data_IF_716387350112
#
_entry.id   IF_716387350112
#
_cell.length_a   1.000
_cell.length_b   1.000
_cell.length_c   1.000
_cell.angle_alpha   90.00
_cell.angle_beta   90.00
_cell.angle_gamma   90.00
#
_symmetry.space_group_name_H-M   'P 1'
#
loop_
_entity.id
_entity.type
_entity.pdbx_description
1 polymer ?
#
# COMPACT_ATOMS: atom_id res chain seq x y z
N UNK A 1 -36.50 3.31 -6.67
CA UNK A 1 -35.66 2.23 -7.34
C UNK A 1 -34.47 3.06 -7.34
N UNK A 2 -33.38 2.71 -6.80
CA UNK A 2 -32.15 3.64 -6.83
C UNK A 2 -31.58 3.23 -8.09
N UNK A 3 -30.77 4.10 -8.99
CA UNK A 3 -30.57 3.98 -10.37
C UNK A 3 -29.18 3.66 -10.14
N UNK A 4 -28.98 2.09 -10.03
CA UNK A 4 -27.44 1.32 -10.70
C UNK A 4 -26.59 2.42 -11.27
N UNK A 5 -26.11 3.06 -10.67
CA UNK A 5 -24.78 3.95 -11.51
C UNK A 5 -23.76 2.66 -11.73
N UNK A 6 -24.02 1.66 -12.01
CA UNK A 6 -23.09 0.87 -12.73
C UNK A 6 -22.51 1.37 -13.98
N UNK A 7 -21.62 2.03 -13.68
CA UNK A 7 -20.78 2.66 -15.13
C UNK A 7 -20.19 1.20 -15.42
N UNK A 8 -20.70 1.01 -16.64
CA UNK A 8 -19.76 0.16 -17.46
C UNK A 8 -18.84 0.38 -17.75
N UNK A 9 -17.72 -0.41 -16.90
CA UNK A 9 -16.29 -0.58 -17.20
C UNK A 9 -16.29 -0.89 -18.59
N UNK A 10 -15.64 0.17 -19.35
CA UNK A 10 -15.64 -0.37 -20.82
C UNK A 10 -14.01 -0.88 -20.44
N UNK A 11 -13.89 -2.27 -21.02
CA UNK A 11 -12.38 -3.21 -20.72
C UNK A 11 -11.57 -2.22 -21.91
N UNK A 12 -10.42 -2.20 -21.77
CA UNK A 12 -9.79 -1.59 -22.08
C UNK A 12 -7.89 -2.32 -22.43
N UNK A 13 -7.59 -2.86 -23.35
CA UNK A 13 -6.64 -3.76 -24.10
C UNK A 13 -5.62 -3.41 -23.24
N UNK A 14 -4.47 -4.15 -22.83
CA UNK A 14 -2.86 -4.19 -22.54
C UNK A 14 -2.41 -2.92 -24.02
N UNK A 15 -3.12 -3.90 -24.68
CA UNK A 15 -2.47 -2.79 -26.38
C UNK A 15 -3.22 -1.35 -26.11
N UNK A 16 -4.34 -1.50 -26.19
CA UNK A 16 -5.17 -0.27 -26.66
C UNK A 16 -4.24 0.89 -25.29
N UNK A 17 -3.97 0.51 -24.00
CA UNK A 17 -3.80 1.30 -23.20
C UNK A 17 -1.98 1.84 -23.01
N UNK A 18 -1.48 0.61 -23.80
CA UNK A 18 -0.15 1.09 -23.97
C UNK A 18 0.16 1.46 -25.37
N UNK A 19 -0.60 1.65 -26.23
CA UNK A 19 -0.80 2.72 -27.07
C UNK A 19 -0.75 4.09 -27.02
N UNK A 20 -2.50 4.19 -25.70
CA UNK A 20 -2.39 5.65 -25.61
C UNK A 20 -1.59 6.18 -24.72
N UNK A 21 -0.89 5.62 -23.85
CA UNK A 21 0.42 6.47 -22.77
C UNK A 21 1.68 6.59 -23.67
N UNK A 22 1.80 5.96 -25.18
CA UNK A 22 3.10 6.37 -25.84
C UNK A 22 2.71 7.25 -26.69
N UNK A 23 1.44 7.24 -27.26
CA UNK A 23 1.23 8.57 -27.36
C UNK A 23 1.24 10.04 -26.59
N UNK A 24 0.82 9.86 -25.29
CA UNK A 24 0.53 10.91 -24.54
C UNK A 24 2.08 11.38 -24.26
N UNK A 25 3.37 10.50 -23.93
CA UNK A 25 4.65 10.40 -23.49
C UNK A 25 5.28 11.39 -24.93
N UNK A 26 5.04 10.78 -25.70
CA UNK A 26 5.52 11.36 -27.21
C UNK A 26 5.35 12.74 -27.48
N UNK A 27 3.86 12.69 -27.09
CA UNK A 27 3.45 14.07 -27.52
C UNK A 27 3.64 15.20 -26.45
N UNK A 28 3.95 14.77 -24.72
CA UNK A 28 4.66 15.60 -23.67
C UNK A 28 5.92 15.97 -24.08
N UNK A 29 6.72 15.24 -25.07
CA UNK A 29 8.38 15.14 -25.84
C UNK A 29 7.88 15.51 -26.87
N UNK A 30 7.16 15.93 -27.38
CA UNK A 30 7.56 16.52 -29.00
C UNK A 30 8.01 17.42 -29.28
N UNK A 31 9.29 17.12 -30.32
CA UNK A 31 10.57 17.51 -30.87
C UNK A 31 10.12 19.29 -30.84
N UNK A 32 8.94 19.65 -31.91
CA UNK A 32 8.93 21.05 -32.14
C UNK A 32 8.14 21.87 -30.86
N UNK A 33 7.41 21.12 -30.07
CA UNK A 33 6.36 22.15 -28.99
C UNK A 33 6.56 20.91 -27.36
N UNK A 34 7.87 20.66 -27.04
CA UNK A 34 7.88 19.92 -25.72
C UNK A 34 7.22 20.58 -24.98
N UNK A 35 6.02 20.09 -24.21
CA UNK A 35 5.68 20.14 -22.91
C UNK A 35 5.92 20.71 -21.62
N UNK A 36 7.78 21.08 -21.49
CA UNK A 36 8.72 21.44 -20.30
C UNK A 36 8.05 21.94 -19.47
N UNK A 37 6.96 22.40 -19.31
CA UNK A 37 6.47 22.71 -18.31
C UNK A 37 5.74 21.87 -16.99
N UNK A 38 5.36 20.31 -17.88
CA UNK A 38 4.36 19.58 -17.12
C UNK A 38 5.44 18.81 -16.08
N UNK A 39 5.06 19.00 -15.29
CA UNK A 39 6.03 18.51 -13.64
C UNK A 39 5.21 17.50 -12.87
N UNK A 40 3.91 17.61 -13.34
CA UNK A 40 3.29 16.59 -12.32
C UNK A 40 2.32 15.84 -13.36
N UNK A 41 2.48 14.41 -13.14
CA UNK A 41 1.77 13.58 -13.82
C UNK A 41 1.08 12.69 -13.06
N UNK A 42 -0.54 13.04 -13.47
CA UNK A 42 -1.02 11.83 -12.43
C UNK A 42 -1.79 10.71 -13.26
N UNK A 43 -1.62 9.37 -13.56
CA UNK A 43 -2.18 8.43 -14.27
C UNK A 43 -2.98 7.45 -13.05
N UNK A 44 -4.24 8.02 -13.86
CA UNK A 44 -5.76 7.05 -13.08
C UNK A 44 -6.26 5.62 -14.15
N UNK A 45 -5.81 4.61 -13.33
CA UNK A 45 -6.04 3.11 -14.10
C UNK A 45 -4.83 2.47 -14.83
N UNK A 46 -3.74 3.00 -14.51
CA UNK A 46 -2.72 2.07 -15.17
C UNK A 46 -2.72 0.64 -14.47
N UNK A 47 -2.48 0.13 -15.44
CA UNK A 47 -2.03 -1.65 -15.39
C UNK A 47 -1.10 -1.91 -14.43
N UNK A 48 -1.23 -3.20 -13.65
CA UNK A 48 -0.19 -3.83 -13.15
C UNK A 48 0.54 -4.88 -14.26
N UNK A 49 1.05 -3.89 -15.28
CA UNK A 49 1.46 -4.43 -16.69
C UNK A 49 2.06 -3.34 -17.06
N UNK A 50 4.00 -3.37 -17.67
CA UNK A 50 4.53 -2.55 -18.33
C UNK A 50 4.58 -3.02 -19.69
N UNK A 51 3.96 -2.22 -20.65
CA UNK A 51 4.45 -2.04 -22.25
C UNK A 51 5.86 -1.77 -21.86
N UNK A 52 6.81 -2.66 -22.68
CA UNK A 52 7.99 -2.58 -22.56
C UNK A 52 8.60 -1.61 -23.83
N UNK A 53 7.86 -1.39 -24.66
CA UNK A 53 7.73 -0.39 -25.42
C UNK A 53 8.09 0.83 -25.41
N UNK A 54 6.92 1.13 -24.35
CA UNK A 54 7.10 2.53 -23.74
C UNK A 54 8.31 2.88 -23.23
N UNK A 55 8.47 1.71 -22.37
CA UNK A 55 9.28 1.91 -21.06
C UNK A 55 10.70 1.64 -21.40
N UNK A 56 10.85 1.54 -23.04
CA UNK A 56 12.42 1.85 -23.23
C UNK A 56 12.57 3.16 -24.33
N UNK A 57 11.11 4.01 -24.43
CA UNK A 57 11.43 5.21 -25.09
C UNK A 57 11.80 6.06 -24.56
N UNK A 58 12.70 6.91 -25.33
CA UNK A 58 12.88 7.72 -24.72
C UNK A 58 12.62 8.77 -24.67
N UNK A 59 11.53 9.49 -24.88
CA UNK A 59 10.27 10.20 -24.53
C UNK A 59 9.56 9.74 -23.22
N UNK A 60 9.47 8.89 -22.76
CA UNK A 60 8.88 8.42 -21.59
C UNK A 60 9.97 8.62 -20.73
N UNK A 61 11.18 8.28 -21.00
CA UNK A 61 12.03 8.53 -19.71
C UNK A 61 12.33 10.09 -19.48
N UNK A 62 12.26 10.98 -20.61
CA UNK A 62 12.71 12.14 -20.70
C UNK A 62 11.37 13.35 -19.89
N UNK A 63 10.52 12.81 -20.19
CA UNK A 63 8.96 13.24 -19.39
C UNK A 63 9.37 12.92 -17.60
N UNK A 64 9.38 11.65 -17.49
CA UNK A 64 9.65 11.47 -16.09
C UNK A 64 10.63 11.76 -15.47
N UNK A 65 11.75 11.74 -15.49
CA UNK A 65 13.22 12.89 -15.85
C UNK A 65 13.31 14.06 -14.94
N UNK A 66 12.02 14.86 -15.69
CA UNK A 66 11.11 16.07 -15.01
C UNK A 66 10.18 16.21 -14.45
N UNK A 67 9.82 15.13 -13.93
CA UNK A 67 8.50 15.42 -12.96
C UNK A 67 9.13 15.22 -11.62
N UNK A 68 8.08 16.42 -10.65
CA UNK A 68 8.22 16.72 -9.49
C UNK A 68 7.53 15.90 -8.48
N UNK A 69 6.33 15.39 -9.03
CA UNK A 69 5.25 15.09 -8.58
C UNK A 69 4.87 13.90 -9.64
N UNK A 70 4.53 12.51 -8.72
CA UNK A 70 3.88 11.61 -9.63
C UNK A 70 2.72 10.51 -8.81
N UNK A 71 1.86 10.61 -9.40
CA UNK A 71 0.85 9.89 -8.96
C UNK A 71 0.50 8.71 -9.69
N UNK A 72 0.26 7.35 -9.01
CA UNK A 72 -0.08 6.16 -9.90
C UNK A 72 -1.59 5.83 -9.15
N UNK A 73 -2.60 5.81 -9.78
CA UNK A 73 -3.38 4.84 -9.48
C UNK A 73 -3.90 3.43 -9.92
N UNK A 74 -2.85 2.49 -9.58
CA UNK A 74 -2.70 1.46 -10.42
C UNK A 74 -4.34 0.34 -10.41
N UNK A 75 -4.34 -0.28 -11.03
CA UNK A 75 -5.77 -1.24 -11.43
C UNK A 75 -4.73 -2.63 -11.76
N UNK A 76 -5.37 -3.66 -11.54
CA UNK A 76 -4.94 -5.08 -12.18
C UNK A 76 -5.87 -5.43 -12.92
N UNK A 77 -4.68 -5.88 -14.32
CA UNK A 77 -5.14 -6.36 -15.33
C UNK A 77 -5.67 -7.53 -15.37
N UNK A 78 -7.03 -7.78 -16.22
CA UNK A 78 -7.62 -8.47 -16.13
C UNK A 78 -8.21 -9.33 -17.45
N UNK A 79 -7.38 -8.79 -18.34
CA UNK A 79 -7.88 -9.65 -19.74
C UNK A 79 -7.74 -10.97 -20.19
N UNK A 80 -6.78 -11.60 -19.46
CA UNK A 80 -6.47 -12.90 -20.20
C UNK A 80 -6.69 -14.09 -19.40
N UNK A 81 -7.94 -13.65 -18.70
CA UNK A 81 -8.65 -15.21 -17.47
C UNK A 81 -9.61 -15.15 -17.41
N UNK A 82 -10.60 -14.83 -18.68
CA UNK A 82 -12.03 -14.68 -18.94
C UNK A 82 -12.31 -16.38 -18.76
N UNK A 83 -11.37 -17.30 -19.62
CA UNK A 83 -11.76 -18.47 -19.38
C UNK A 83 -11.39 -19.08 -18.67
N UNK A 84 -10.36 -18.93 -17.59
CA UNK A 84 -10.38 -19.91 -15.69
C UNK A 84 -10.35 -18.46 -14.90
N UNK A 85 -11.64 -18.92 -14.21
CA UNK A 85 -11.39 -18.02 -12.85
C UNK A 85 -9.99 -18.27 -11.67
N UNK A 86 -9.30 -18.33 -12.20
CA UNK A 86 -7.73 -17.97 -11.95
C UNK A 86 -7.63 -17.06 -11.24
N UNK A 87 -7.41 -17.05 -9.79
CA UNK A 87 -7.35 -15.93 -8.89
C UNK A 87 -5.94 -15.27 -9.11
N UNK A 88 -6.58 -13.73 -9.05
CA UNK A 88 -5.36 -13.25 -9.56
C UNK A 88 -3.88 -13.40 -8.93
N UNK A 89 -3.81 -14.16 -7.62
CA UNK A 89 -2.90 -14.67 -6.87
C UNK A 89 -2.08 -15.14 -8.15
N UNK A 90 -2.55 -15.99 -8.69
CA UNK A 90 -1.64 -17.04 -9.78
C UNK A 90 -1.14 -16.24 -11.41
N UNK A 91 -1.43 -15.15 -11.22
CA UNK A 91 -1.24 -14.15 -12.11
C UNK A 91 0.46 -13.85 -11.67
N UNK A 92 1.40 -13.67 -13.31
CA UNK A 92 2.53 -13.14 -13.15
C UNK A 92 2.80 -11.82 -12.97
N UNK A 93 1.61 -11.32 -14.19
CA UNK A 93 2.03 -9.57 -14.34
C UNK A 93 1.84 -8.97 -12.75
N UNK A 94 0.98 -8.93 -11.83
CA UNK A 94 1.16 -8.43 -10.61
C UNK A 94 2.66 -8.19 -9.67
N UNK A 95 3.14 -9.39 -10.10
CA UNK A 95 4.16 -9.37 -9.16
C UNK A 95 5.42 -9.20 -10.23
N UNK A 96 5.54 -8.98 -11.36
CA UNK A 96 6.25 -8.77 -12.33
C UNK A 96 6.13 -7.21 -12.18
N UNK A 97 5.12 -6.41 -11.88
CA UNK A 97 5.18 -5.06 -11.80
C UNK A 97 5.38 -4.37 -10.44
N UNK A 98 5.33 -4.95 -9.50
CA UNK A 98 5.55 -4.32 -8.28
C UNK A 98 6.91 -4.77 -7.58
N UNK A 99 7.14 -6.12 -8.43
CA UNK A 99 8.73 -6.61 -7.76
C UNK A 99 9.63 -6.00 -8.57
N UNK A 100 9.45 -5.42 -9.26
CA UNK A 100 10.48 -4.74 -10.76
C UNK A 100 9.88 -3.55 -11.48
N UNK A 101 8.89 -3.92 -11.86
CA UNK A 101 8.74 -2.64 -13.20
C UNK A 101 8.06 -1.89 -12.57
N UNK A 102 7.18 -1.17 -11.34
CA UNK A 102 7.31 -0.35 -10.63
C UNK A 102 8.26 0.57 -10.90
N UNK A 103 9.37 -0.61 -10.26
CA UNK A 103 10.64 0.52 -9.61
C UNK A 103 11.34 0.99 -10.53
N UNK A 104 11.42 0.01 -11.75
CA UNK A 104 12.86 0.19 -12.40
C UNK A 104 12.31 1.09 -13.75
N UNK A 105 10.88 0.94 -13.85
CA UNK A 105 10.25 2.22 -15.54
C UNK A 105 9.67 3.18 -14.94
N UNK A 106 9.09 3.28 -13.56
CA UNK A 106 8.11 4.31 -12.91
C UNK A 106 8.90 4.90 -12.19
N UNK A 107 9.36 4.61 -11.19
CA UNK A 107 9.90 5.60 -9.88
C UNK A 107 11.48 5.62 -10.14
N UNK A 108 12.53 4.90 -10.38
CA UNK A 108 13.84 5.09 -10.60
C UNK A 108 14.39 6.70 -11.70
N UNK A 109 13.38 6.51 -12.73
CA UNK A 109 13.38 7.66 -13.41
C UNK A 109 13.38 8.99 -12.51
N UNK A 110 12.35 9.11 -11.36
CA UNK A 110 11.72 10.74 -11.21
C UNK A 110 12.44 10.51 -9.96
N UNK A 111 13.45 9.92 -9.39
CA UNK A 111 14.54 9.64 -8.22
C UNK A 111 14.61 11.04 -7.94
N UNK A 112 15.63 12.06 -8.53
CA UNK A 112 16.16 12.95 -8.43
C UNK A 112 15.19 14.36 -8.08
N UNK A 113 14.02 14.11 -8.87
CA UNK A 113 13.50 15.59 -8.69
C UNK A 113 11.84 15.26 -8.24
N UNK A 114 11.56 14.09 -7.75
CA UNK A 114 10.16 13.75 -7.03
C UNK A 114 9.94 14.23 -5.60
N UNK A 115 9.41 15.36 -5.30
CA UNK A 115 8.79 16.03 -4.41
C UNK A 115 7.31 15.46 -3.27
N UNK A 116 6.47 15.17 -4.46
CA UNK A 116 5.30 14.41 -4.41
C UNK A 116 5.13 13.54 -4.58
N UNK A 117 5.18 11.74 -3.86
CA UNK A 117 4.99 10.27 -4.57
C UNK A 117 3.43 10.17 -4.40
N UNK A 118 2.65 9.75 -5.22
CA UNK A 118 1.24 8.68 -4.47
C UNK A 118 1.37 7.45 -5.05
N UNK A 119 1.51 6.34 -4.73
CA UNK A 119 0.99 5.52 -5.07
C UNK A 119 -0.37 4.34 -4.37
N UNK A 120 -1.15 4.42 -4.89
CA UNK A 120 -2.76 3.62 -4.92
C UNK A 120 -3.08 2.39 -5.86
N UNK A 121 -3.58 1.87 -5.49
CA UNK A 121 -4.26 0.03 -6.14
C UNK A 121 -6.04 0.36 -5.41
N UNK A 122 -6.58 0.13 -6.76
CA UNK A 122 -7.90 0.08 -6.84
C UNK A 122 -8.27 -0.80 -5.97
N UNK A 123 -8.29 -1.65 -6.49
CA UNK A 123 -8.95 -3.25 -6.09
C UNK A 123 -7.91 -4.13 -5.20
N UNK A 124 -7.05 -4.09 -4.50
CA UNK A 124 -6.40 -4.93 -3.99
C UNK A 124 -5.01 -3.92 -3.17
N UNK A 125 -4.62 -5.27 -2.21
CA UNK A 125 -3.51 -4.85 -1.15
C UNK A 125 -2.12 -4.84 -1.78
N UNK A 126 -1.04 -4.43 -1.84
CA UNK A 126 0.38 -5.07 -2.28
C UNK A 126 1.41 -4.34 -1.17
N UNK A 127 2.42 -5.03 -1.75
CA UNK A 127 3.96 -4.56 -0.37
C UNK A 127 4.25 -5.92 0.18
N UNK A 128 2.77 -6.88 0.46
CA UNK A 128 3.24 -8.75 0.81
C UNK A 128 2.65 -9.31 0.04
N UNK A 129 1.53 -9.20 -1.10
CA UNK A 129 1.03 -9.55 -1.83
C UNK A 129 0.38 -8.99 -3.28
N UNK A 130 0.73 -8.70 -4.53
CA UNK A 130 2.00 -9.22 -4.70
C UNK A 130 3.49 -8.68 -3.81
N UNK A 131 4.95 -9.16 -3.77
CA UNK A 131 5.70 -8.01 -3.16
C UNK A 131 6.05 -6.93 -3.31
N UNK A 132 6.24 -6.03 -2.85
CA UNK A 132 7.11 -4.54 -3.85
C UNK A 132 8.51 -4.26 -3.37
N UNK A 133 9.14 -4.04 -4.30
CA UNK A 133 10.28 -4.25 -4.69
C UNK A 133 10.83 -2.38 -4.21
N UNK A 134 10.70 -1.93 -2.88
CA UNK A 134 11.29 -0.68 -2.34
C UNK A 134 12.70 -0.85 -2.04
N UNK A 135 13.18 -1.54 -1.09
CA UNK A 135 14.65 -1.33 -0.54
C UNK A 135 15.86 -1.00 -0.92
N UNK A 136 15.97 0.31 -0.68
CA UNK A 136 17.56 0.98 -1.23
C UNK A 136 16.92 1.81 -2.64
N UNK A 137 15.70 2.09 -2.82
CA UNK A 137 15.16 3.35 -3.36
C UNK A 137 15.09 4.70 -2.40
N UNK A 138 15.92 5.90 -3.06
CA UNK A 138 15.43 6.86 -2.12
C UNK A 138 15.53 7.68 -2.97
N UNK A 139 14.74 8.79 -2.02
CA UNK A 139 14.15 10.41 -3.30
C UNK A 139 14.97 11.40 -2.32
N UNK A 140 15.68 12.18 -3.04
CA UNK A 140 16.85 12.89 -1.87
C UNK A 140 15.93 14.46 -2.15
N UNK A 141 14.64 14.46 -2.50
CA UNK A 141 13.63 15.66 -2.17
C UNK A 141 12.24 15.66 -1.97
N UNK A 142 12.38 14.17 -1.75
CA UNK A 142 10.58 13.94 -1.39
C UNK A 142 9.94 14.35 0.21
N UNK A 143 9.29 15.19 -0.50
CA UNK A 143 8.31 16.04 0.65
C UNK A 143 6.61 15.18 1.41
N UNK A 144 6.29 15.16 0.42
CA UNK A 144 4.88 14.84 0.31
C UNK A 144 4.71 13.16 0.47
N UNK A 145 4.31 11.66 0.67
CA UNK A 145 4.23 10.64 0.13
C UNK A 145 2.74 10.05 0.38
N UNK A 146 2.31 9.76 -0.29
CA UNK A 146 0.63 8.52 0.25
C UNK A 146 0.64 7.57 -0.72
N UNK A 147 0.32 6.40 0.17
CA UNK A 147 0.07 5.05 -0.05
C UNK A 147 -0.74 4.65 0.54
N UNK A 148 -1.49 3.72 -0.52
CA UNK A 148 -2.84 3.57 -0.22
C UNK A 148 -2.76 1.69 -0.74
N UNK A 149 -3.21 0.97 0.14
CA UNK A 149 -3.82 -0.54 0.56
C UNK A 149 -1.91 -1.17 0.04
N UNK A 150 -0.96 -0.13 0.98
CA UNK A 150 0.46 -1.26 1.28
C UNK A 150 -0.09 -1.83 2.51
N UNK A 151 -0.17 -3.16 2.40
CA UNK A 151 0.51 -3.86 3.43
C UNK A 151 1.59 -4.24 4.00
N UNK A 152 2.14 -3.81 5.27
CA UNK A 152 3.29 -4.04 6.28
C UNK A 152 3.57 -5.64 6.89
N UNK A 153 4.71 -6.18 6.07
CA UNK A 153 4.59 -7.86 6.48
C UNK A 153 6.28 -7.13 6.62
N UNK A 154 6.99 -6.43 6.79
CA UNK A 154 8.63 -6.33 6.85
C UNK A 154 9.29 -4.53 7.65
N UNK A 155 10.27 -5.28 8.44
CA UNK A 155 10.66 -3.80 8.83
C UNK A 155 11.25 -2.77 7.76
N UNK A 156 11.40 -3.57 6.61
CA UNK A 156 12.15 -2.47 5.50
C UNK A 156 11.32 -1.52 5.56
N UNK A 157 9.86 -1.96 5.07
CA UNK A 157 8.56 -1.00 4.58
C UNK A 157 8.90 0.19 5.73
N UNK A 158 9.15 0.24 6.97
CA UNK A 158 9.38 1.28 8.00
C UNK A 158 10.40 2.14 7.36
N UNK A 159 11.21 1.04 7.17
CA UNK A 159 12.89 1.75 6.80
C UNK A 159 12.74 2.00 5.64
N UNK A 160 12.35 2.15 4.67
CA UNK A 160 12.08 2.72 3.26
C UNK A 160 11.44 4.14 3.86
N UNK A 161 10.14 3.80 4.44
CA UNK A 161 9.38 5.34 4.99
C UNK A 161 11.23 6.49 5.61
N UNK A 162 10.98 5.90 6.40
CA UNK A 162 12.09 6.56 7.69
C UNK A 162 13.08 7.22 6.88
N UNK A 163 13.84 6.57 5.59
CA UNK A 163 15.20 6.78 5.13
C UNK A 163 14.57 8.37 4.81
N UNK A 164 13.98 8.87 4.27
CA UNK A 164 13.23 9.92 4.00
C UNK A 164 13.23 11.27 5.06
N UNK A 165 13.45 10.94 6.28
CA UNK A 165 12.77 11.49 7.25
C UNK A 165 13.86 12.95 7.37
N UNK A 166 14.63 13.47 6.12
CA UNK A 166 15.50 14.80 5.69
C UNK A 166 14.36 15.28 5.43
N UNK A 167 13.44 15.16 4.38
CA UNK A 167 13.29 15.92 3.38
C UNK A 167 11.64 15.61 3.82
N UNK A 168 10.87 14.57 4.12
CA UNK A 168 9.86 14.10 3.88
C UNK A 168 8.63 15.01 5.42
N UNK A 169 7.81 15.76 4.64
CA UNK A 169 6.89 16.26 5.77
C UNK A 169 5.21 16.26 5.86
N UNK A 170 4.89 15.62 4.83
CA UNK A 170 3.62 14.89 4.74
C UNK A 170 3.79 13.42 4.59
N UNK A 171 2.92 12.56 5.24
CA UNK A 171 2.58 11.25 4.95
C UNK A 171 1.42 10.80 5.33
N UNK A 172 0.62 9.74 4.27
CA UNK A 172 -0.43 9.77 4.17
C UNK A 172 -0.67 8.25 4.20
N UNK A 173 -1.04 6.90 4.92
CA UNK A 173 -1.38 5.92 4.71
C UNK A 173 -2.85 5.51 4.65
N UNK A 174 -3.65 5.16 3.98
CA UNK A 174 -4.97 4.69 3.32
C UNK A 174 -5.04 3.77 3.62
N UNK A 175 -5.83 2.83 4.23
CA UNK A 175 -5.96 1.54 4.11
C UNK A 175 -4.55 0.84 3.91
N UNK A 176 -3.38 1.08 4.99
CA UNK A 176 -2.33 0.42 4.94
C UNK A 176 -2.03 -0.72 6.21
N UNK A 177 -2.73 -1.82 6.80
CA UNK A 177 -2.47 -2.60 7.83
C UNK A 177 -1.60 -3.19 7.54
N UNK A 178 -1.65 -3.69 8.52
CA UNK A 178 0.11 -4.69 9.19
C UNK A 178 -0.18 -6.05 9.31
N UNK A 179 0.10 -6.95 8.30
CA UNK A 179 -0.65 -8.17 8.09
C UNK A 179 -0.06 -8.92 9.63
N UNK A 180 -1.14 -9.55 10.63
CA UNK A 180 -0.58 -10.35 12.09
C UNK A 180 -0.49 -12.05 11.60
N UNK A 181 -1.28 -12.62 10.59
CA UNK A 181 -1.47 -13.88 10.51
C UNK A 181 -0.88 -14.51 8.66
N UNK A 182 -0.40 -15.31 8.07
CA UNK A 182 -1.04 -15.57 6.70
C UNK A 182 -0.69 -17.18 6.83
N UNK A 183 -1.50 -17.60 6.05
CA UNK A 183 -1.62 -19.23 5.32
C UNK A 183 -1.24 -18.74 3.99
N UNK A 184 0.03 -20.02 4.25
CA UNK A 184 0.61 -19.95 2.77
C UNK A 184 0.75 -21.50 2.11
N UNK A 185 0.30 -21.67 1.04
CA UNK A 185 0.44 -22.75 0.19
C UNK A 185 1.73 -22.50 -0.97
N UNK A 186 1.81 -20.80 -1.06
CA UNK A 186 3.04 -20.39 -1.87
C UNK A 186 4.26 -20.53 -0.90
N UNK A 187 5.17 -21.67 -0.63
CA UNK A 187 6.08 -22.25 -0.58
C UNK A 187 7.47 -21.69 -1.13
N UNK A 188 7.29 -21.00 -2.42
CA UNK A 188 7.86 -20.80 -3.91
C UNK A 188 8.30 -19.51 -3.46
N UNK A 189 8.49 -18.89 -2.58
CA UNK A 189 8.95 -17.21 -2.58
C UNK A 189 9.61 -16.75 -0.94
N UNK A 190 9.56 -18.42 -0.16
CA UNK A 190 10.24 -17.53 1.12
C UNK A 190 11.28 -16.96 1.24
N UNK A 191 12.60 -16.61 0.35
CA UNK A 191 13.35 -15.64 0.25
C UNK A 191 13.27 -14.65 0.44
N UNK A 192 11.64 -14.47 0.12
CA UNK A 192 11.25 -12.43 0.33
C UNK A 192 10.98 -12.39 1.16
N UNK A 193 10.78 -13.19 2.57
CA UNK A 193 9.57 -13.33 3.45
C UNK A 193 10.28 -13.16 4.58
N UNK A 194 11.51 -12.84 5.09
CA UNK A 194 12.40 -13.35 6.12
C UNK A 194 11.70 -12.99 7.41
N UNK A 195 10.98 -12.37 7.23
CA UNK A 195 10.37 -11.81 8.91
C UNK A 195 9.04 -12.13 9.51
N UNK A 196 9.05 -13.51 8.95
CA UNK A 196 7.53 -14.28 8.91
C UNK A 196 8.21 -15.12 9.84
N UNK A 197 7.42 -15.41 11.38
CA UNK A 197 7.67 -16.76 12.38
C UNK A 197 6.63 -17.64 11.77
N UNK A 198 6.98 -18.42 11.91
CA UNK A 198 6.23 -20.16 11.84
C UNK A 198 5.44 -20.52 12.65
N UNK A 199 3.90 -20.13 12.61
CA UNK A 199 3.27 -20.57 14.02
C UNK A 199 3.42 -22.17 14.09
N UNK A 200 3.64 -22.13 15.75
CA UNK A 200 4.03 -23.01 15.88
C UNK A 200 3.16 -24.19 16.91
N UNK A 201 2.07 -23.61 16.32
CA UNK A 201 0.57 -24.39 16.98
C UNK A 201 0.40 -25.30 15.53
N UNK A 202 0.89 -25.39 14.52
CA UNK A 202 1.49 -27.25 13.86
C UNK A 202 1.14 -28.52 15.38
N UNK A 203 0.30 -28.81 15.05
CA UNK A 203 -0.01 -29.87 15.65
C UNK A 203 1.37 -30.67 15.91
N UNK A 204 2.25 -31.20 16.93
CA UNK A 204 3.46 -31.34 17.85
C UNK A 204 3.67 -32.65 16.70
N UNK A 205 3.25 -32.80 15.43
CA UNK A 205 4.28 -33.97 15.18
C UNK A 205 3.69 -32.96 13.56
N UNK A 206 3.20 -32.27 13.30
CA UNK A 206 3.67 -31.46 11.77
C UNK A 206 5.21 -30.70 11.98
N UNK A 207 6.30 -31.43 10.89
CA UNK A 207 7.36 -30.87 10.81
C UNK A 207 6.76 -29.20 10.74
N UNK A 208 8.00 -28.41 11.27
CA UNK A 208 7.74 -26.76 10.84
C UNK A 208 7.40 -26.21 9.26
N UNK A 209 8.65 -27.39 8.49
CA UNK A 209 8.29 -26.83 6.93
C UNK A 209 7.01 -26.80 6.78
N UNK A 210 6.43 -27.77 7.45
CA UNK A 210 4.57 -28.29 6.74
C UNK A 210 3.69 -26.93 7.64
N UNK A 211 4.10 -26.42 8.34
CA UNK A 211 3.17 -25.10 8.98
C UNK A 211 2.71 -24.49 7.96
N UNK A 212 1.08 -24.55 7.44
CA UNK A 212 0.78 -23.82 6.60
C UNK A 212 0.62 -22.30 7.15
N UNK A 213 0.96 -22.01 8.24
CA UNK A 213 0.46 -20.02 9.22
C UNK A 213 1.63 -19.75 9.33
N UNK A 214 1.67 -18.51 9.26
CA UNK A 214 2.73 -17.86 9.60
C UNK A 214 2.54 -16.50 10.59
N UNK A 215 3.48 -15.95 11.50
CA UNK A 215 3.04 -14.54 12.08
C UNK A 215 4.18 -13.96 11.89
N UNK A 216 3.26 -12.59 11.56
CA UNK A 216 4.50 -11.34 11.69
C UNK A 216 4.11 -10.47 12.97
N UNK A 217 5.50 -10.49 13.57
CA UNK A 217 5.02 -9.95 15.34
C UNK A 217 4.90 -8.37 15.34
N UNK A 218 5.15 -7.91 14.30
CA UNK A 218 5.23 -6.52 14.78
C UNK A 218 3.59 -5.35 14.75
N UNK A 219 3.64 -4.69 15.32
CA UNK A 219 2.83 -3.61 16.15
C UNK A 219 2.63 -2.33 15.66
N UNK A 220 1.50 -1.57 15.37
CA UNK A 220 1.76 0.15 15.63
C UNK A 220 2.67 0.44 16.45
N UNK A 221 2.21 -0.24 17.69
CA UNK A 221 3.34 0.09 18.73
C UNK A 221 4.37 0.12 18.67
N UNK A 222 4.58 -0.77 17.44
CA UNK A 222 6.26 -1.09 17.52
C UNK A 222 6.96 -0.09 16.31
N UNK A 223 6.05 0.58 15.35
CA UNK A 223 6.02 1.34 14.19
C UNK A 223 5.81 3.28 14.31
N UNK A 224 4.95 2.86 15.26
CA UNK A 224 5.20 4.75 15.72
C UNK A 224 6.36 4.90 16.25
N UNK A 225 6.88 4.46 17.80
CA UNK A 225 7.85 5.03 18.15
C UNK A 225 9.16 5.29 16.63
N UNK A 226 9.43 4.46 15.82
CA UNK A 226 10.07 4.21 14.68
C UNK A 226 9.85 5.34 13.86
N UNK A 227 8.85 5.54 13.59
CA UNK A 227 8.07 6.58 12.56
C UNK A 227 8.01 7.85 13.43
N UNK A 228 7.92 8.19 14.37
CA UNK A 228 8.60 8.98 15.20
C UNK A 228 9.78 10.07 15.37
N UNK A 229 10.65 8.89 15.45
CA UNK A 229 12.09 9.07 15.60
C UNK A 229 12.97 9.25 14.23
N UNK A 230 12.31 8.58 12.92
CA UNK A 230 12.97 8.32 11.87
C UNK A 230 12.59 9.74 10.92
N UNK A 231 11.18 10.59 11.41
CA UNK A 231 10.71 11.47 10.22
C UNK A 231 10.55 12.83 11.56
N UNK A 232 11.78 13.86 11.32
CA UNK A 232 11.60 14.48 12.66
C UNK A 232 11.00 15.72 11.98
N UNK A 233 11.22 15.69 10.34
CA UNK A 233 10.42 17.11 10.03
C UNK A 233 9.17 16.75 9.51
N UNK A 234 8.29 15.59 10.23
CA UNK A 234 7.12 15.69 9.57
C UNK A 234 6.07 16.25 10.65
N UNK A 235 5.36 16.82 9.59
CA UNK A 235 4.55 17.97 9.98
C UNK A 235 2.94 17.68 9.53
N UNK A 236 2.50 16.77 8.62
CA UNK A 236 1.43 16.37 8.59
C UNK A 236 1.51 14.97 8.34
N UNK A 237 0.44 13.56 9.43
CA UNK A 237 0.36 12.49 9.03
C UNK A 237 -0.80 12.70 8.88
N UNK A 238 -1.67 11.50 8.26
CA UNK A 238 -2.96 10.78 8.19
C UNK A 238 -2.48 9.63 8.28
N UNK A 239 -3.54 8.71 8.94
CA UNK A 239 -3.71 6.92 8.98
C UNK A 239 -5.25 6.64 8.67
N UNK A 240 -5.61 6.94 7.66
CA UNK A 240 -7.17 6.73 7.41
C UNK A 240 -7.76 5.58 6.76
N UNK A 241 -9.12 4.93 6.44
CA UNK A 241 -9.70 4.00 5.66
C UNK A 241 -10.55 4.44 4.71
N UNK A 242 -10.34 4.07 3.18
CA UNK A 242 -11.20 4.60 2.10
C UNK A 242 -12.35 4.90 2.45
N UNK A 243 -12.88 4.87 3.25
CA UNK A 243 -14.34 5.10 3.34
C UNK A 243 -14.59 6.51 4.16
N UNK A 244 -13.63 6.88 4.92
CA UNK A 244 -13.34 8.14 5.94
C UNK A 244 -12.49 9.30 4.36
N UNK A 245 -11.50 8.61 2.91
CA UNK A 245 -11.04 9.30 2.67
C UNK A 245 -12.05 10.34 1.52
N UNK A 246 -12.71 10.01 1.26
CA UNK A 246 -13.45 10.68 -0.20
C UNK A 246 -14.09 12.24 0.83
N UNK A 247 -13.42 12.77 1.95
CA UNK A 247 -13.58 14.20 2.03
C UNK A 247 -12.55 15.20 1.89
N UNK A 248 -11.50 14.41 1.52
CA UNK A 248 -10.35 15.47 1.17
C UNK A 248 -10.30 15.93 -0.43
N UNK A 249 -11.55 16.52 -0.20
CA UNK A 249 -11.95 17.46 -1.43
C UNK A 249 -11.87 18.97 -1.27
N UNK A 250 -11.99 18.85 0.36
CA UNK A 250 -11.91 20.45 0.96
C UNK A 250 -11.07 20.60 1.85
N UNK A 251 -9.89 21.81 1.76
CA UNK A 251 -9.37 22.40 2.99
C UNK A 251 -9.73 22.66 4.20
N UNK A 252 -10.77 22.06 4.52
CA UNK A 252 -11.52 21.82 6.21
C UNK A 252 -11.14 21.13 7.04
N UNK A 253 -10.67 21.42 8.08
CA UNK A 253 -10.31 20.73 9.42
C UNK A 253 -11.23 19.48 9.75
N UNK A 254 -11.43 18.74 8.93
CA UNK A 254 -12.07 17.26 8.80
C UNK A 254 -11.26 16.08 9.64
N UNK A 255 -11.44 15.91 10.60
CA UNK A 255 -10.79 14.90 11.59
C UNK A 255 -11.09 13.72 10.60
N UNK A 256 -10.79 12.27 10.45
CA UNK A 256 -11.26 11.25 10.04
C UNK A 256 -11.15 10.72 11.25
N UNK A 257 -12.32 9.35 11.64
CA UNK A 257 -12.10 9.24 12.42
C UNK A 257 -10.51 7.94 12.98
N UNK A 258 -9.68 8.14 14.00
CA UNK A 258 -8.80 6.85 14.36
C UNK A 258 -9.31 5.82 12.97
N UNK A 259 -8.13 5.42 12.29
CA UNK A 259 -8.18 3.52 11.77
C UNK A 259 -9.00 2.72 12.75
N UNK A 260 -10.82 2.28 12.82
CA UNK A 260 -10.55 1.46 13.12
C UNK A 260 -10.47 0.23 14.15
N UNK A 261 -10.44 -0.76 15.20
CA UNK A 261 -8.81 -1.22 15.44
C UNK A 261 -8.92 -2.65 14.43
N UNK A 262 -10.09 -3.13 14.19
CA UNK A 262 -10.67 -4.10 12.86
C UNK A 262 -9.79 -3.80 11.40
N UNK A 263 -9.38 -2.64 11.28
CA UNK A 263 -8.82 -2.43 9.94
C UNK A 263 -7.19 -1.94 10.20
N UNK A 264 -7.01 -2.51 11.63
CA UNK A 264 -5.44 -1.70 11.45
C UNK A 264 -4.43 -3.20 11.06
N UNK A 265 -5.14 -4.84 11.27
CA UNK A 265 -4.45 -5.49 10.91
C UNK A 265 -5.56 -6.62 9.62
N UNK A 266 -4.76 -7.46 9.42
CA UNK A 266 -5.41 -8.32 8.09
C UNK A 266 -4.58 -9.21 8.71
N UNK A 267 -5.26 -10.54 7.80
CA UNK A 267 -4.71 -11.85 7.75
C UNK A 267 -4.95 -12.27 6.13
N UNK A 268 -3.92 -13.00 5.79
CA UNK A 268 -3.88 -13.73 4.50
C UNK A 268 -4.43 -15.37 4.45
N UNK A 269 -5.44 -15.45 3.75
CA UNK A 269 -5.53 -17.07 3.43
C UNK A 269 -5.71 -16.87 2.03
N UNK A 270 -4.78 -17.56 1.35
CA UNK A 270 -5.12 -17.95 -0.12
C UNK A 270 -6.09 -18.94 -0.75
N UNK A 271 -6.98 -19.36 0.38
CA UNK A 271 -7.73 -21.03 0.07
C UNK A 271 -8.96 -19.81 0.34
N UNK A 272 -8.92 -18.93 0.41
CA UNK A 272 -10.36 -18.45 0.84
C UNK A 272 -10.24 -16.89 -0.43
N UNK A 273 -11.67 -16.52 -0.50
CA UNK A 273 -11.72 -15.19 -1.68
C UNK A 273 -12.52 -14.44 -0.90
N UNK A 274 -12.70 -12.77 -0.81
CA UNK A 274 -10.93 -12.78 -1.09
C UNK A 274 -9.69 -13.76 -0.01
N UNK A 275 -8.97 -13.24 -0.30
CA UNK A 275 -7.89 -14.03 0.29
C UNK A 275 -7.42 -13.23 1.75
N UNK A 276 -7.51 -11.79 1.54
CA UNK A 276 -7.75 -11.45 2.53
C UNK A 276 -8.94 -10.96 3.86
N UNK A 277 -8.96 -12.04 4.79
CA UNK A 277 -9.37 -12.15 5.61
C UNK A 277 -9.27 -10.44 6.48
N UNK A 278 -10.50 -10.00 7.14
CA UNK A 278 -10.77 -8.84 8.00
C UNK A 278 -11.73 -9.81 9.17
N UNK A 279 -11.23 -8.90 10.61
CA UNK A 279 -11.82 -9.77 12.21
C UNK A 279 -13.45 -9.46 12.05
N UNK A 280 -13.54 -10.96 12.23
CA UNK A 280 -15.33 -10.79 12.98
C UNK A 280 -15.47 -10.99 14.16
N UNK A 281 -16.61 -10.01 14.99
CA UNK A 281 -16.88 -10.18 16.18
C UNK A 281 -17.48 -11.20 16.53
N UNK A 282 -16.91 -11.64 17.78
CA UNK A 282 -17.21 -12.70 18.68
C UNK A 282 -18.32 -13.07 19.09
N UNK A 283 -19.61 -13.00 18.30
CA UNK A 283 -21.83 -13.08 18.67
C UNK A 283 -22.12 -12.76 19.61
N UNK A 284 -21.27 -11.72 20.34
CA UNK A 284 -22.06 -10.65 21.61
C UNK A 284 -21.17 -9.06 21.12
N UNK A 285 -21.20 -8.45 20.70
CA UNK A 285 -20.47 -7.17 20.61
C UNK A 285 -20.29 -6.01 19.46
N UNK A 286 -20.57 -5.35 19.50
CA UNK A 286 -20.10 -3.71 18.28
C UNK A 286 -19.19 -3.59 18.31
N UNK A 287 -18.37 -3.81 16.78
CA UNK A 287 -17.54 -3.86 15.86
C UNK A 287 -16.53 -2.73 17.00
N UNK A 288 -15.43 -2.90 17.37
CA UNK A 288 -14.08 -1.89 17.67
C UNK A 288 -14.03 -1.40 18.86
N UNK A 289 -14.50 -2.20 20.60
CA UNK A 289 -14.24 -2.03 21.65
C UNK A 289 -12.69 -2.90 22.65
N UNK A 290 -12.33 -1.88 23.06
CA UNK A 290 -11.24 -2.56 23.72
C UNK A 290 -11.48 -3.85 24.59
N UNK A 291 -12.81 -4.18 25.10
CA UNK A 291 -13.26 -5.25 25.25
C UNK A 291 -13.90 -6.41 24.25
N UNK A 292 -13.26 -6.22 23.29
CA UNK A 292 -13.66 -7.27 22.19
C UNK A 292 -12.86 -8.37 21.72
N UNK A 293 -13.18 -9.68 21.46
CA UNK A 293 -12.09 -10.66 21.45
C UNK A 293 -12.55 -10.77 19.76
N UNK A 294 -11.69 -10.12 18.47
CA UNK A 294 -11.65 -10.56 17.36
C UNK A 294 -11.03 -12.00 16.83
N UNK A 295 -12.11 -12.15 16.26
CA UNK A 295 -11.46 -13.85 15.49
C UNK A 295 -11.01 -13.36 14.19
N UNK A 296 -10.29 -14.55 13.73
CA UNK A 296 -10.26 -15.19 12.08
C UNK A 296 -10.78 -16.14 12.34
N UNK A 297 -11.55 -16.70 10.97
CA UNK A 297 -12.23 -17.70 10.72
C UNK A 297 -12.08 -18.42 9.42
N UNK A 298 -10.93 -19.44 9.52
CA UNK A 298 -10.62 -20.55 8.10
C UNK A 298 -11.32 -20.87 7.94
N UNK A 299 -12.39 -20.96 6.98
CA UNK A 299 -13.28 -22.22 6.15
C UNK A 299 -12.84 -23.63 6.05
N UNK A 300 -11.79 -23.71 6.04
CA UNK A 300 -10.80 -24.99 5.65
C UNK A 300 -10.25 -25.72 6.68
N UNK A 301 -10.33 -25.55 7.61
CA UNK A 301 -9.50 -26.28 8.94
C UNK A 301 -10.46 -26.25 10.20
N UNK A 302 -10.97 -27.50 10.95
CA UNK A 302 -11.34 -27.84 11.76
C UNK A 302 -11.01 -26.79 13.44
N UNK A 303 -11.83 -25.46 13.90
CA UNK A 303 -11.70 -24.94 14.98
C UNK A 303 -10.61 -24.30 15.72
N UNK A 304 -9.44 -23.87 14.55
CA UNK A 304 -8.43 -23.14 14.98
C UNK A 304 -9.13 -21.82 14.75
N UNK A 305 -9.58 -20.74 15.98
CA UNK A 305 -9.63 -19.74 15.48
C UNK A 305 -8.35 -19.03 16.07
N UNK A 306 -7.51 -18.32 15.14
CA UNK A 306 -6.59 -17.33 15.00
C UNK A 306 -7.07 -15.91 16.40
N UNK A 307 -6.55 -15.69 16.96
CA UNK A 307 -6.55 -14.74 18.17
C UNK A 307 -6.42 -13.25 16.89
N UNK A 308 -7.30 -12.67 16.87
CA UNK A 308 -6.68 -11.13 16.55
C UNK A 308 -5.65 -10.68 17.42
N UNK A 309 -4.63 -9.60 17.14
CA UNK A 309 -3.64 -9.24 18.20
C UNK A 309 -4.60 -8.21 19.27
N UNK A 310 -4.35 -8.80 20.30
CA UNK A 310 -4.62 -7.94 21.18
C UNK A 310 -4.05 -6.60 22.07
N UNK A 311 -3.97 -5.60 21.02
CA UNK A 311 -2.56 -4.70 21.46
C UNK A 311 -3.70 -3.16 21.65
N UNK A 312 -5.16 -3.37 21.19
CA UNK A 312 -5.84 -1.93 21.42
C UNK A 312 -5.09 -0.96 21.88
N UNK A 313 -5.03 -0.56 23.14
CA UNK A 313 -4.37 0.07 24.09
C UNK A 313 -3.10 0.38 23.46
N UNK A 314 -2.61 -0.27 23.88
CA UNK A 314 -0.79 -0.09 23.05
C UNK A 314 -1.18 0.90 21.89
N UNK A 315 -1.37 0.27 21.07
CA UNK A 315 -1.50 0.77 19.51
C UNK A 315 -1.97 2.37 19.38
N UNK A 316 -3.22 2.50 20.40
CA UNK A 316 -3.54 3.68 20.30
C UNK A 316 -3.17 4.75 20.88
N UNK A 317 -2.42 4.27 22.32
CA UNK A 317 -1.31 5.41 22.94
C UNK A 317 -0.18 5.61 21.76
N UNK A 318 0.38 4.50 21.30
CA UNK A 318 1.34 4.70 20.54
C UNK A 318 1.37 5.83 19.42
N UNK A 319 -0.14 5.91 18.46
CA UNK A 319 -0.49 6.34 17.68
C UNK A 319 -0.79 7.42 17.98
N UNK A 320 -1.77 8.07 19.13
CA UNK A 320 -2.20 9.17 19.44
C UNK A 320 -0.57 9.92 20.19
N UNK A 321 0.37 9.27 20.91
CA UNK A 321 1.52 10.08 20.80
C UNK A 321 2.45 10.87 19.42
N UNK A 322 2.70 9.84 18.72
CA UNK A 322 3.02 10.06 16.88
C UNK A 322 2.11 11.20 16.36
N UNK A 323 0.72 11.34 16.56
CA UNK A 323 0.18 12.24 15.77
C UNK A 323 0.06 13.48 16.94
N UNK A 324 0.17 13.34 18.05
CA UNK A 324 0.60 14.89 18.87
C UNK A 324 2.07 15.89 18.43
N UNK A 325 2.88 14.64 19.16
CA UNK A 325 4.79 14.59 18.09
C UNK A 325 4.45 15.52 16.89
N UNK A 326 3.56 14.96 15.72
CA UNK A 326 3.92 15.43 14.42
C UNK A 326 2.81 17.16 14.84
N UNK A 327 1.99 16.81 15.33
CA UNK A 327 0.81 18.47 15.55
C UNK A 327 1.88 19.49 16.01
N UNK A 328 2.59 19.44 17.13
CA UNK A 328 3.57 20.43 17.70
C UNK A 328 4.55 20.56 16.58
N UNK A 329 5.29 19.79 15.74
CA UNK A 329 5.74 20.38 14.94
C UNK A 329 5.41 20.72 14.02
N UNK A 330 4.27 21.01 13.31
CA UNK A 330 3.34 21.81 12.53
C UNK A 330 3.00 22.53 12.96
N UNK A 331 2.64 23.41 14.14
CA UNK A 331 2.27 24.60 14.93
C UNK A 331 3.79 25.16 15.32
N UNK A 332 4.80 24.62 15.67
CA UNK A 332 6.54 25.25 15.69
C UNK A 332 6.21 26.39 14.53
N UNK A 333 6.27 25.85 12.94
CA UNK A 333 5.74 26.64 12.51
C UNK A 333 5.16 27.63 11.76
N UNK A 334 4.10 27.66 12.51
CA UNK A 334 2.96 29.16 12.17
C UNK A 334 3.34 30.35 13.11
N UNK A 335 4.01 29.69 14.02
CA UNK A 335 4.69 30.74 14.86
C UNK A 335 5.61 31.80 14.59
N UNK A 336 6.82 31.34 13.71
CA UNK A 336 7.63 31.78 13.10
C UNK A 336 7.35 32.78 12.02
N UNK A 337 6.44 32.94 11.20
CA UNK A 337 6.50 33.55 10.00
C UNK A 337 5.11 34.86 10.40
N UNK A 338 5.73 35.59 11.26
CA UNK A 338 5.08 36.87 11.27
C UNK A 338 6.21 37.90 11.59
#
# INVERSE_FOLDING_TARGET
MPTNHMQLRVWQSTEFRGKVLRMLFEGLNHEEHPAIRVRKLRIIYLQDVVDRTLARSDDFRAVLARLDSLSLHIVSESEKHLELDTPSLYLPEPYQFFGNDLRQYWLEPVRENLTHLQLSHEDRYWGYLPYCNLPGLYFPKLQSLRLEKMVFTHDWQVDWLTSHGSTLTSLVLVDCPIVHGAGLAMRLRADRYPDLEPCQKAKEDVPIEFSSQWRYGKRWYDYAPRLNAGLPHLKRLDISHPAFASFQGCESEFRPPPVPYAQRYLAFDQFDWPGWMQPEPTSHGEVGGPDQRMVLRYENKCEEHEEYPNCFDKDSEALEELMEAVRSRGLDSTALGH
#
